data_IF_253958279751
#
_entry.id   IF_253958279751
#
_cell.length_a   1.000
_cell.length_b   1.000
_cell.length_c   1.000
_cell.angle_alpha   90.00
_cell.angle_beta   90.00
_cell.angle_gamma   90.00
#
_symmetry.space_group_name_H-M   'P 1'
#
loop_
_entity.id
_entity.type
_entity.pdbx_description
1 polymer ?
#
# COMPACT_ATOMS: atom_id res chain seq x y z
N UNK A 1 -31.56 28.21 -27.76
CA UNK A 1 -32.35 27.78 -27.05
C UNK A 1 -32.16 26.44 -27.11
N UNK A 2 -32.26 25.67 -25.38
CA UNK A 2 -30.76 25.45 -24.56
C UNK A 2 -30.30 24.03 -24.55
N UNK A 3 -29.05 24.40 -23.60
CA UNK A 3 -28.40 23.18 -23.53
C UNK A 3 -28.88 21.73 -22.74
N UNK A 4 -29.11 20.92 -23.68
CA UNK A 4 -29.26 19.67 -22.69
C UNK A 4 -28.03 19.38 -21.96
N UNK A 5 -28.28 19.37 -20.84
CA UNK A 5 -27.82 19.09 -19.72
C UNK A 5 -27.05 18.06 -19.71
N UNK A 6 -25.58 18.37 -19.13
CA UNK A 6 -24.78 16.91 -18.56
C UNK A 6 -25.23 16.19 -17.65
N UNK A 7 -25.94 14.86 -18.48
CA UNK A 7 -25.59 13.41 -17.75
C UNK A 7 -25.15 13.07 -16.72
N UNK A 8 -25.26 13.77 -15.70
CA UNK A 8 -24.95 13.43 -14.16
C UNK A 8 -23.94 12.09 -14.24
N UNK A 9 -22.64 11.97 -14.36
CA UNK A 9 -21.87 10.77 -14.41
C UNK A 9 -21.89 10.58 -12.34
N UNK A 10 -22.70 9.56 -12.08
CA UNK A 10 -22.66 9.47 -10.83
C UNK A 10 -21.71 7.98 -10.63
N UNK A 11 -20.41 8.62 -9.80
CA UNK A 11 -19.60 7.74 -9.78
C UNK A 11 -20.40 6.31 -9.34
N UNK A 12 -19.73 5.65 -9.72
CA UNK A 12 -20.33 4.17 -9.05
C UNK A 12 -19.91 4.00 -7.66
N UNK A 13 -20.28 2.99 -7.30
CA UNK A 13 -20.16 2.59 -5.70
C UNK A 13 -18.90 2.49 -5.61
N UNK A 14 -17.59 2.82 -5.12
CA UNK A 14 -17.04 2.15 -4.77
C UNK A 14 -16.91 0.45 -4.14
N UNK A 15 -16.23 -0.41 -4.88
CA UNK A 15 -16.20 -1.91 -3.97
C UNK A 15 -15.93 -1.56 -2.31
N UNK A 16 -16.66 -2.30 -1.69
CA UNK A 16 -16.24 -2.30 0.08
C UNK A 16 -14.77 -2.62 0.34
N UNK A 17 -14.09 -1.83 1.19
CA UNK A 17 -12.43 -2.11 1.10
C UNK A 17 -12.61 -3.24 2.25
N UNK A 18 -12.18 -4.38 1.75
CA UNK A 18 -11.63 -5.63 2.92
C UNK A 18 -11.38 -4.34 4.17
N UNK A 19 -12.06 -5.79 5.18
CA UNK A 19 -11.86 -5.13 6.77
C UNK A 19 -10.28 -5.43 6.84
N UNK A 20 -9.85 -4.61 7.69
CA UNK A 20 -8.22 -4.96 8.39
C UNK A 20 -8.14 -6.44 8.88
N UNK A 21 -6.87 -7.14 8.56
CA UNK A 21 -7.20 -7.91 9.76
C UNK A 21 -7.21 -8.03 10.89
N UNK A 22 -7.30 -8.64 11.95
CA UNK A 22 -7.35 -9.10 13.28
C UNK A 22 -5.87 -8.71 13.96
N UNK A 23 -5.74 -8.15 14.96
CA UNK A 23 -4.46 -7.47 15.33
C UNK A 23 -3.92 -8.65 15.92
N UNK A 24 -4.09 -9.49 16.24
CA UNK A 24 -3.36 -10.80 16.64
C UNK A 24 -2.43 -11.09 15.17
N UNK A 25 -3.41 -11.41 14.29
CA UNK A 25 -2.82 -12.08 13.32
C UNK A 25 -1.66 -11.29 12.58
N UNK A 26 -2.09 -9.69 12.41
CA UNK A 26 -1.31 -8.98 11.88
C UNK A 26 0.38 -8.64 12.63
N UNK A 27 -0.15 -9.56 14.31
CA UNK A 27 0.99 -8.85 15.27
C UNK A 27 1.60 -10.42 15.11
N UNK A 28 1.44 -11.72 14.61
CA UNK A 28 1.97 -12.50 14.63
C UNK A 28 2.85 -12.47 12.95
N UNK A 29 2.04 -11.87 12.16
CA UNK A 29 2.90 -11.85 10.85
C UNK A 29 3.88 -10.64 10.87
N UNK A 30 3.94 -9.69 11.70
CA UNK A 30 4.76 -8.51 12.24
C UNK A 30 6.10 -9.09 12.91
N UNK A 31 6.06 -10.32 13.67
CA UNK A 31 7.01 -10.73 13.96
C UNK A 31 8.24 -11.87 13.64
N UNK A 32 7.61 -12.05 11.86
CA UNK A 32 8.95 -12.30 10.85
C UNK A 32 9.31 -11.22 10.35
N UNK A 33 8.41 -9.80 10.58
CA UNK A 33 8.72 -8.75 9.45
C UNK A 33 10.36 -7.87 9.72
N UNK A 34 11.12 -8.09 8.55
CA UNK A 34 12.34 -7.45 8.62
C UNK A 34 12.37 -5.99 8.95
N UNK A 35 13.33 -5.42 10.23
CA UNK A 35 13.30 -4.20 10.68
C UNK A 35 13.93 -3.49 9.34
N UNK A 36 13.45 -2.61 8.27
CA UNK A 36 13.87 -1.92 7.37
C UNK A 36 14.34 -0.36 7.82
N UNK A 37 14.06 -0.39 8.92
CA UNK A 37 14.18 1.35 9.85
C UNK A 37 15.68 2.27 8.98
N UNK A 38 16.78 0.83 9.27
CA UNK A 38 18.18 1.38 8.15
C UNK A 38 17.96 1.15 7.24
N UNK A 39 17.22 0.75 6.52
CA UNK A 39 17.30 0.72 5.43
C UNK A 39 16.60 2.20 4.23
N UNK A 40 15.64 2.33 5.48
CA UNK A 40 15.26 3.29 5.01
C UNK A 40 15.91 4.88 5.05
N UNK A 41 16.58 4.95 6.30
CA UNK A 41 17.81 5.79 6.54
C UNK A 41 18.61 5.74 5.47
N UNK A 42 19.12 4.56 4.90
CA UNK A 42 19.85 4.62 4.25
C UNK A 42 19.32 5.63 2.38
N UNK A 43 17.85 5.18 2.60
CA UNK A 43 17.10 5.60 0.97
C UNK A 43 17.26 7.09 1.30
N UNK A 44 17.01 7.71 2.18
CA UNK A 44 16.96 9.26 2.32
C UNK A 44 18.28 9.80 2.12
N UNK A 45 19.38 8.98 1.86
CA UNK A 45 20.93 9.29 1.35
C UNK A 45 20.93 9.05 -0.36
N UNK A 46 20.05 8.22 -0.92
CA UNK A 46 20.32 7.93 -2.33
C UNK A 46 19.94 9.11 -3.27
N UNK A 47 20.26 9.04 -4.43
CA UNK A 47 19.55 9.77 -5.62
C UNK A 47 18.38 9.55 -6.10
N UNK A 48 17.73 10.77 -6.31
CA UNK A 48 15.97 10.69 -6.49
C UNK A 48 15.51 9.88 -7.14
N UNK A 49 16.02 9.56 -8.87
CA UNK A 49 15.68 8.79 -9.34
C UNK A 49 15.74 7.35 -8.68
N UNK A 50 16.58 7.14 -7.74
CA UNK A 50 17.15 5.69 -7.36
C UNK A 50 16.01 5.15 -6.03
N UNK A 51 15.80 6.49 -5.24
CA UNK A 51 14.56 6.43 -4.02
C UNK A 51 13.21 5.85 -4.51
N UNK A 52 12.88 6.07 -5.24
CA UNK A 52 11.75 5.42 -6.31
C UNK A 52 11.40 4.19 -5.89
N UNK A 53 12.42 3.37 -6.43
CA UNK A 53 12.76 2.25 -6.63
C UNK A 53 12.98 1.04 -5.72
N UNK A 54 13.74 1.77 -4.64
CA UNK A 54 14.63 1.30 -3.22
C UNK A 54 13.05 1.30 -2.65
N UNK A 55 12.33 1.97 -2.27
CA UNK A 55 10.98 2.43 -1.50
C UNK A 55 9.65 1.33 -2.00
N UNK A 56 9.70 1.45 -3.35
CA UNK A 56 9.20 0.09 -3.93
C UNK A 56 9.27 -1.15 -3.71
N UNK A 57 10.51 -1.64 -3.51
CA UNK A 57 10.94 -2.83 -3.08
C UNK A 57 10.66 -3.24 -1.86
N UNK A 58 11.11 -2.49 -1.01
CA UNK A 58 10.42 -2.30 0.26
C UNK A 58 8.64 -2.75 0.74
N UNK A 59 8.28 -1.92 -0.34
CA UNK A 59 7.14 -2.00 -0.20
C UNK A 59 6.30 -3.43 -0.81
N UNK A 60 6.97 -3.58 -1.56
CA UNK A 60 6.49 -4.96 -2.17
C UNK A 60 7.28 -6.42 -1.20
N UNK A 61 7.82 -6.27 -0.50
CA UNK A 61 8.63 -6.78 0.27
C UNK A 61 7.57 -7.13 2.18
N UNK A 62 7.41 -5.92 2.27
CA UNK A 62 5.73 -5.71 3.22
C UNK A 62 4.54 -6.08 2.48
N UNK A 63 4.06 -5.66 1.59
CA UNK A 63 3.00 -6.67 0.60
C UNK A 63 2.81 -8.20 0.50
N UNK A 64 4.32 -8.60 0.46
CA UNK A 64 4.07 -10.57 -0.08
C UNK A 64 3.86 -10.82 1.69
N UNK A 65 4.27 -10.24 2.79
CA UNK A 65 4.22 -10.48 4.16
C UNK A 65 2.76 -10.94 4.73
N UNK A 66 2.19 -9.35 4.09
CA UNK A 66 0.71 -9.45 4.21
C UNK A 66 0.20 -10.57 3.70
N UNK A 67 0.50 -10.66 2.54
CA UNK A 67 -0.76 -11.43 1.65
C UNK A 67 -0.38 -13.24 2.09
N UNK A 68 1.22 -13.26 2.91
CA UNK A 68 1.26 -14.37 3.21
C UNK A 68 0.20 -15.03 4.49
N UNK A 69 0.28 -13.68 5.42
CA UNK A 69 -0.45 -14.00 6.32
C UNK A 69 -2.24 -13.97 5.98
N UNK A 70 -2.64 -13.58 4.96
CA UNK A 70 -3.99 -13.49 4.65
C UNK A 70 -4.62 -14.69 4.28
N UNK A 71 -3.81 -15.74 3.86
CA UNK A 71 -3.74 -17.28 3.31
C UNK A 71 -4.33 -17.62 1.98
#
# INVERSE_FOLDING_TARGET
>A
MPATVDSAHRPAPRPPVPAPPPADVALTAAQGLLDHTDEIAQIAQMPLEERAAALAAIHEDLAAVLHKAEG
#
